data_IF_619895000098
#
_entry.id   IF_619895000098
#
_cell.length_a   1.000
_cell.length_b   1.000
_cell.length_c   1.000
_cell.angle_alpha   90.00
_cell.angle_beta   90.00
_cell.angle_gamma   90.00
#
_symmetry.space_group_name_H-M   'P 1'
#
loop_
_entity.id
_entity.type
_entity.pdbx_description
1 polymer ?
#
# COMPACT_ATOMS: atom_id res chain seq x y z
N UNK A 1 -9.06 47.00 -16.85
CA UNK A 1 -8.01 46.13 -16.73
C UNK A 1 -8.40 44.70 -17.18
N UNK A 2 -8.22 44.17 -17.88
CA UNK A 2 -8.94 42.60 -18.18
C UNK A 2 -7.36 41.58 -17.65
N UNK A 3 -7.98 41.56 -16.31
CA UNK A 3 -6.78 40.43 -15.53
C UNK A 3 -6.21 39.28 -16.42
N UNK A 4 -5.08 38.85 -17.30
CA UNK A 4 -4.60 37.88 -17.52
C UNK A 4 -5.35 36.51 -17.06
N UNK A 5 -6.43 36.17 -17.99
CA UNK A 5 -6.90 35.03 -17.49
C UNK A 5 -6.15 33.65 -18.50
N UNK A 6 -5.61 33.18 -17.06
CA UNK A 6 -5.38 31.74 -18.12
C UNK A 6 -6.37 30.69 -18.74
N UNK A 7 -5.38 30.27 -19.62
CA UNK A 7 -6.31 29.37 -20.20
C UNK A 7 -5.84 27.87 -20.25
N UNK A 8 -6.77 27.74 -19.22
CA UNK A 8 -6.74 26.22 -18.34
C UNK A 8 -6.79 25.25 -19.53
N UNK A 9 -6.11 24.33 -19.78
CA UNK A 9 -6.14 22.94 -20.09
C UNK A 9 -5.87 21.86 -19.42
N UNK A 10 -7.52 21.59 -18.62
CA UNK A 10 -7.88 20.58 -17.63
C UNK A 10 -8.45 19.18 -18.36
N UNK A 11 -7.87 17.67 -17.69
CA UNK A 11 -8.29 16.60 -17.67
C UNK A 11 -9.07 16.27 -16.70
N UNK A 12 -10.70 16.18 -17.36
CA UNK A 12 -11.66 15.11 -16.72
C UNK A 12 -11.86 13.70 -16.20
N UNK A 13 -11.66 12.81 -15.83
CA UNK A 13 -11.26 11.41 -15.64
C UNK A 13 -12.50 10.66 -15.61
N UNK A 14 -12.58 9.73 -15.83
CA UNK A 14 -14.01 8.98 -15.87
C UNK A 14 -15.38 8.89 -15.01
N UNK A 15 -15.81 10.54 -15.18
CA UNK A 15 -17.03 11.02 -15.19
C UNK A 15 -18.08 9.87 -15.89
N UNK A 16 -18.13 9.20 -17.22
CA UNK A 16 -19.27 8.55 -17.62
C UNK A 16 -18.88 7.16 -16.86
N UNK A 17 -18.27 6.59 -16.24
CA UNK A 17 -17.69 5.56 -14.96
C UNK A 17 -19.13 5.69 -13.80
N UNK A 18 -19.07 6.86 -13.25
CA UNK A 18 -20.03 7.57 -12.55
C UNK A 18 -21.51 7.43 -12.28
N UNK A 19 -21.83 7.75 -14.13
CA UNK A 19 -23.33 7.71 -14.60
C UNK A 19 -22.96 9.57 -14.56
N UNK A 20 -22.33 10.24 -14.83
CA UNK A 20 -21.94 11.85 -15.22
C UNK A 20 -22.12 11.69 -16.84
N UNK A 21 -22.92 12.55 -17.67
CA UNK A 21 -23.00 12.33 -18.88
C UNK A 21 -22.30 14.16 -19.48
N UNK A 22 -21.45 14.15 -19.84
CA UNK A 22 -20.88 15.24 -20.16
C UNK A 22 -21.51 15.42 -21.27
N UNK A 23 -21.71 16.98 -21.82
CA UNK A 23 -22.83 17.03 -22.92
C UNK A 23 -21.96 17.14 -24.56
N UNK A 24 -20.56 16.77 -24.21
CA UNK A 24 -19.44 16.26 -25.00
C UNK A 24 -18.35 16.57 -24.39
N UNK A 25 -17.41 16.09 -25.61
CA UNK A 25 -16.05 15.49 -24.93
C UNK A 25 -15.28 16.44 -24.84
N UNK A 26 -15.41 17.81 -24.74
CA UNK A 26 -14.77 18.98 -24.31
C UNK A 26 -15.62 20.43 -24.32
N UNK A 27 -15.53 20.45 -23.09
CA UNK A 27 -15.92 21.91 -22.61
C UNK A 27 -15.23 23.14 -22.66
N UNK A 28 -15.17 24.20 -23.59
CA UNK A 28 -14.66 25.77 -23.50
C UNK A 28 -15.41 26.25 -22.78
N UNK A 29 -14.43 27.22 -21.77
CA UNK A 29 -14.62 27.97 -21.02
C UNK A 29 -14.28 29.35 -20.70
N UNK A 30 -14.19 30.28 -20.16
CA UNK A 30 -14.17 31.62 -19.82
C UNK A 30 -12.84 31.25 -19.41
N UNK A 31 -12.29 30.02 -18.44
CA UNK A 31 -11.29 30.20 -17.84
C UNK A 31 -10.16 28.80 -18.36
N UNK A 32 -10.79 28.27 -19.90
CA UNK A 32 -9.60 27.30 -20.59
C UNK A 32 -10.73 26.18 -20.98
N UNK A 33 -10.28 25.14 -20.80
CA UNK A 33 -10.91 23.96 -21.64
C UNK A 33 -11.06 22.30 -20.93
N UNK A 34 -12.19 21.86 -20.82
CA UNK A 34 -12.14 20.53 -20.29
C UNK A 34 -12.10 19.63 -21.02
N UNK A 35 -11.40 18.43 -21.05
CA UNK A 35 -11.50 17.27 -21.90
C UNK A 35 -11.82 16.38 -20.77
N UNK A 36 -12.80 15.52 -21.13
CA UNK A 36 -13.69 14.68 -20.47
C UNK A 36 -13.58 13.24 -21.20
N UNK A 37 -12.58 12.72 -20.46
CA UNK A 37 -11.47 11.62 -20.75
C UNK A 37 -12.56 10.25 -19.67
N UNK A 38 -12.85 9.17 -20.46
CA UNK A 38 -12.75 7.62 -20.30
C UNK A 38 -11.55 7.74 -19.71
N UNK A 39 -11.41 6.42 -18.45
CA UNK A 39 -10.38 5.67 -18.20
C UNK A 39 -9.59 5.45 -19.34
N UNK A 40 -9.49 4.64 -20.11
CA UNK A 40 -9.50 4.12 -21.47
C UNK A 40 -8.19 5.20 -22.54
N UNK A 41 -9.13 6.43 -22.35
CA UNK A 41 -8.70 7.34 -23.17
C UNK A 41 -7.66 8.27 -22.51
N UNK A 42 -8.01 8.55 -21.11
CA UNK A 42 -7.24 8.61 -20.46
C UNK A 42 -5.46 8.49 -20.60
N UNK A 43 -5.31 7.07 -19.93
CA UNK A 43 -4.36 5.88 -20.30
C UNK A 43 -3.41 6.45 -21.77
N UNK A 44 -4.51 6.29 -22.41
CA UNK A 44 -3.33 6.21 -23.82
C UNK A 44 -3.34 7.83 -23.83
N UNK A 45 -3.85 8.71 -23.22
CA UNK A 45 -3.28 10.16 -23.90
C UNK A 45 -1.65 10.25 -23.79
N UNK A 46 -1.37 11.02 -24.60
CA UNK A 46 -0.01 11.37 -24.49
C UNK A 46 -0.03 12.96 -24.22
N UNK A 47 -1.05 13.81 -24.42
CA UNK A 47 -1.38 15.54 -23.94
C UNK A 47 -1.10 15.38 -22.50
N UNK A 48 0.08 16.92 -22.41
CA UNK A 48 0.18 17.46 -21.33
C UNK A 48 -0.87 18.35 -20.63
N UNK A 49 -1.42 18.54 -19.52
CA UNK A 49 -2.66 18.64 -19.09
C UNK A 49 -2.01 19.66 -17.68
N UNK A 50 -2.52 21.20 -17.67
CA UNK A 50 -2.50 22.26 -16.66
C UNK A 50 -2.82 21.81 -14.90
N UNK A 51 -3.98 20.63 -15.16
CA UNK A 51 -5.08 19.83 -14.19
C UNK A 51 -5.68 18.86 -14.36
N UNK A 52 -5.90 18.04 -13.63
CA UNK A 52 -6.48 17.22 -13.74
C UNK A 52 -7.75 16.73 -12.56
N UNK A 53 -8.76 16.39 -12.64
CA UNK A 53 -10.45 16.22 -12.22
C UNK A 53 -10.40 14.54 -12.33
N UNK A 54 -10.56 14.17 -11.26
CA UNK A 54 -10.52 12.89 -10.69
C UNK A 54 -11.47 12.40 -9.58
N UNK A 55 -12.55 11.76 -10.02
CA UNK A 55 -13.59 11.75 -9.05
C UNK A 55 -13.23 10.66 -8.33
N UNK A 56 -13.50 10.20 -6.96
CA UNK A 56 -13.30 9.09 -6.14
C UNK A 56 -13.87 7.35 -6.73
N UNK A 57 -13.48 6.67 -7.27
CA UNK A 57 -14.21 5.65 -7.13
C UNK A 57 -14.36 4.90 -8.87
N UNK A 58 -13.23 5.53 -9.61
CA UNK A 58 -13.11 5.67 -11.25
C UNK A 58 -12.50 4.41 -11.20
N UNK A 59 -11.54 3.63 -10.51
CA UNK A 59 -10.72 2.77 -10.30
C UNK A 59 -10.81 1.42 -9.99
N UNK A 60 -11.98 1.72 -8.90
CA UNK A 60 -12.68 0.79 -8.50
C UNK A 60 -13.99 0.14 -8.73
N UNK A 61 -14.65 -1.05 -8.21
CA UNK A 61 -16.06 -1.24 -8.62
C UNK A 61 -16.37 -2.00 -7.08
N UNK A 62 -16.75 -1.36 -6.22
CA UNK A 62 -17.31 -2.37 -5.07
C UNK A 62 -18.76 -2.81 -5.50
N UNK A 63 -19.05 -4.56 -5.31
CA UNK A 63 -20.36 -5.14 -5.14
C UNK A 63 -20.50 -5.89 -4.27
N UNK A 64 -21.70 -5.54 -3.40
CA UNK A 64 -22.35 -6.32 -2.61
C UNK A 64 -23.26 -7.11 -2.76
N UNK A 65 -22.84 -8.44 -2.45
CA UNK A 65 -23.91 -9.75 -2.40
C UNK A 65 -24.34 -10.18 -1.49
N UNK A 66 -25.45 -10.29 -1.29
CA UNK A 66 -26.18 -11.19 -0.35
C UNK A 66 -25.41 -13.05 0.27
N UNK A 67 -24.97 -13.31 1.02
CA UNK A 67 -24.39 -13.89 1.71
C UNK A 67 -24.90 -15.00 2.61
N UNK A 68 -25.20 -15.92 3.14
CA UNK A 68 -25.51 -16.67 3.81
C UNK A 68 -25.64 -16.39 5.25
N UNK A 69 -24.42 -15.97 5.64
CA UNK A 69 -24.20 -15.73 6.38
C UNK A 69 -23.92 -13.80 7.10
N UNK A 70 -24.59 -12.99 5.78
CA UNK A 70 -24.25 -11.54 5.81
C UNK A 70 -23.86 -11.23 4.21
N UNK A 71 -23.96 -9.69 4.31
CA UNK A 71 -23.26 -9.37 2.98
C UNK A 71 -22.15 -9.07 2.92
N UNK A 72 -21.30 -9.76 1.71
CA UNK A 72 -20.47 -10.20 1.27
C UNK A 72 -20.29 -8.58 -0.16
N UNK A 73 -19.18 -8.32 0.27
CA UNK A 73 -18.20 -7.21 -0.52
C UNK A 73 -17.21 -7.57 -1.39
N UNK A 74 -16.91 -7.51 -3.07
CA UNK A 74 -16.20 -7.37 -3.61
C UNK A 74 -15.66 -6.78 -4.17
N UNK A 75 -14.41 -6.46 -4.42
CA UNK A 75 -13.72 -5.33 -5.00
C UNK A 75 -12.96 -5.58 -6.20
N UNK A 76 -13.95 -5.23 -7.40
CA UNK A 76 -12.62 -5.48 -8.41
C UNK A 76 -11.87 -4.02 -8.94
N UNK A 77 -10.92 -3.97 -9.33
CA UNK A 77 -9.55 -3.06 -9.79
C UNK A 77 -8.45 -3.69 -10.49
N UNK A 78 -8.52 -2.98 -11.52
CA UNK A 78 -7.28 -3.16 -12.14
C UNK A 78 -6.37 -2.52 -12.14
N UNK A 79 -5.75 -3.02 -11.00
CA UNK A 79 -4.38 -2.50 -10.48
C UNK A 79 -3.37 -1.79 -11.27
N UNK A 80 -2.95 -2.70 -12.89
CA UNK A 80 -1.40 -2.35 -13.42
C UNK A 80 -2.13 -0.99 -13.61
N UNK A 81 -2.92 -0.97 -14.75
CA UNK A 81 -3.76 0.15 -15.33
C UNK A 81 -3.53 1.86 -14.21
N UNK A 82 -4.10 1.57 -13.07
CA UNK A 82 -3.90 2.35 -12.02
C UNK A 82 -2.87 2.65 -11.70
N UNK A 83 -1.64 1.87 -11.75
CA UNK A 83 -0.43 1.90 -11.40
C UNK A 83 0.23 3.24 -12.23
N UNK A 84 -0.17 2.87 -13.98
CA UNK A 84 0.50 3.82 -15.25
C UNK A 84 -0.25 5.10 -14.66
N UNK A 85 -1.85 5.40 -14.79
CA UNK A 85 -1.95 6.71 -14.41
C UNK A 85 -1.50 7.30 -13.46
N UNK A 86 -1.19 6.49 -12.26
CA UNK A 86 -0.99 6.96 -10.40
C UNK A 86 0.48 7.73 -11.39
N UNK A 87 1.38 7.00 -11.73
CA UNK A 87 2.75 7.24 -12.33
C UNK A 87 2.59 8.89 -13.57
N UNK A 88 1.77 8.57 -14.27
CA UNK A 88 1.66 9.49 -15.14
C UNK A 88 0.95 11.12 -14.38
N UNK A 89 0.03 10.69 -13.65
CA UNK A 89 -0.56 12.03 -12.77
C UNK A 89 0.26 12.75 -11.88
N UNK A 90 1.37 12.07 -11.28
CA UNK A 90 2.68 12.18 -10.23
C UNK A 90 3.90 12.74 -11.34
N UNK A 91 4.19 12.11 -12.28
CA UNK A 91 5.22 13.28 -13.24
C UNK A 91 4.64 14.42 -13.69
N UNK A 92 3.20 14.61 -13.64
CA UNK A 92 2.66 16.10 -14.44
C UNK A 92 2.67 16.93 -12.79
N UNK A 93 2.08 16.28 -12.36
CA UNK A 93 2.81 17.13 -10.81
C UNK A 93 3.72 17.60 -10.11
N UNK A 94 4.95 16.76 -10.61
CA UNK A 94 6.33 17.48 -10.32
C UNK A 94 6.55 18.38 -11.68
N UNK A 95 5.97 18.38 -13.17
CA UNK A 95 5.69 19.64 -14.30
C UNK A 95 5.31 20.44 -13.40
N UNK A 96 4.45 20.97 -12.49
CA UNK A 96 3.69 21.83 -11.96
C UNK A 96 2.03 21.70 -12.04
N UNK A 97 1.55 20.97 -12.52
CA UNK A 97 -0.03 20.93 -13.21
C UNK A 97 -0.50 20.21 -11.79
N UNK A 98 -1.34 20.83 -11.33
CA UNK A 98 -2.77 20.47 -9.93
C UNK A 98 -3.64 19.69 -10.20
N UNK A 99 -3.71 18.93 -9.41
CA UNK A 99 -4.72 17.55 -9.25
C UNK A 99 -6.07 18.23 -8.40
N UNK A 100 -7.46 18.13 -9.28
CA UNK A 100 -8.77 17.93 -7.77
C UNK A 100 -8.71 16.33 -7.77
N UNK A 101 -9.05 16.05 -6.36
CA UNK A 101 -9.50 14.55 -6.13
C UNK A 101 -11.15 14.81 -5.66
N UNK A 102 -12.09 15.09 -6.22
CA UNK A 102 -13.62 14.53 -6.06
C UNK A 102 -14.41 13.39 -5.71
N UNK A 103 -14.36 13.84 -4.36
CA UNK A 103 -14.57 12.88 -3.05
C UNK A 103 -16.09 12.60 -2.98
N UNK A 104 -16.97 11.53 -2.96
CA UNK A 104 -18.13 11.21 -3.01
C UNK A 104 -18.01 10.02 -1.39
N UNK A 105 -17.85 8.68 -1.98
CA UNK A 105 -17.65 7.70 -0.85
C UNK A 105 -16.24 7.28 -0.92
N UNK A 106 -15.58 7.14 -0.17
CA UNK A 106 -14.54 5.89 0.02
C UNK A 106 -14.37 4.84 0.81
N UNK A 107 -14.11 3.87 0.29
CA UNK A 107 -14.23 1.90 1.24
C UNK A 107 -13.25 1.96 1.50
N UNK A 108 -12.21 2.04 2.57
CA UNK A 108 -10.87 1.38 2.82
C UNK A 108 -11.01 -0.06 2.89
N UNK A 109 -11.82 -0.25 3.11
CA UNK A 109 -11.92 -1.85 4.30
C UNK A 109 -13.19 -2.78 3.69
N UNK A 110 -13.42 -3.94 2.98
CA UNK A 110 -14.76 -4.41 2.66
C UNK A 110 -14.78 -5.55 3.57
N UNK A 111 -16.14 -5.71 3.99
CA UNK A 111 -16.49 -7.34 4.48
C UNK A 111 -16.59 -8.30 3.17
N UNK A 112 -15.41 -9.25 3.20
CA UNK A 112 -15.93 -10.34 2.40
C UNK A 112 -16.91 -11.51 3.16
N UNK A 113 -17.29 -11.47 4.20
CA UNK A 113 -18.46 -12.45 4.66
C UNK A 113 -18.11 -12.91 6.20
N UNK A 114 -18.87 -13.22 6.61
CA UNK A 114 -17.99 -13.60 8.77
C UNK A 114 -17.28 -14.05 8.62
N UNK A 115 -17.16 -15.40 7.59
CA UNK A 115 -15.79 -16.38 8.00
C UNK A 115 -14.32 -15.82 7.15
N UNK A 116 -14.50 -14.59 6.33
CA UNK A 116 -13.11 -13.96 6.18
C UNK A 116 -13.01 -13.06 6.79
N UNK A 117 -11.21 -12.18 6.58
CA UNK A 117 -10.85 -11.29 7.12
C UNK A 117 -11.61 -10.21 6.72
N UNK A 118 -11.26 -8.85 7.14
CA UNK A 118 -12.06 -7.99 6.14
C UNK A 118 -10.50 -7.64 5.60
N UNK A 119 -10.88 -7.54 4.42
CA UNK A 119 -9.60 -7.16 3.40
C UNK A 119 -9.83 -5.61 3.11
N UNK A 120 -8.33 -4.87 3.07
CA UNK A 120 -7.86 -3.81 3.00
C UNK A 120 -7.82 -3.34 1.74
N UNK A 121 -8.96 -2.25 0.96
CA UNK A 121 -8.62 -2.08 -0.22
C UNK A 121 -8.19 -0.22 -0.31
N UNK A 122 -7.43 0.08 0.50
CA UNK A 122 -7.32 1.52 0.36
C UNK A 122 -5.90 1.97 -0.74
N UNK A 123 -5.76 0.63 -1.47
CA UNK A 123 -5.18 1.31 -2.68
C UNK A 123 -5.82 0.57 -4.03
N UNK A 124 -7.06 0.63 -4.16
CA UNK A 124 -7.70 -0.08 -5.55
C UNK A 124 -8.06 1.29 -5.97
N UNK A 125 -8.35 2.19 -5.73
CA UNK A 125 -8.48 3.40 -6.63
C UNK A 125 -7.02 4.77 -6.64
N UNK A 126 -7.85 5.64 -7.28
CA UNK A 126 -6.13 6.64 -7.78
C UNK A 126 -6.46 7.44 -6.46
N UNK A 127 -7.67 8.09 -6.52
CA UNK A 127 -7.74 9.18 -5.28
C UNK A 127 -7.25 8.77 -4.03
N UNK A 128 -7.15 7.34 -3.70
CA UNK A 128 -6.78 6.82 -2.48
C UNK A 128 -5.56 6.31 -2.38
N UNK A 129 -4.75 5.99 -3.36
CA UNK A 129 -3.63 6.15 -3.46
C UNK A 129 -2.95 7.77 -3.67
N UNK A 130 -2.91 8.94 -4.23
CA UNK A 130 -2.57 9.86 -4.23
C UNK A 130 -2.86 10.66 -2.51
N UNK A 131 -4.17 10.25 -2.02
CA UNK A 131 -4.20 10.60 -0.41
C UNK A 131 -3.06 9.71 0.53
N UNK A 132 -3.13 8.59 0.30
CA UNK A 132 -1.89 7.69 0.94
C UNK A 132 -0.64 8.48 1.44
N UNK A 133 -0.39 9.05 -0.19
CA UNK A 133 1.28 9.43 -0.65
C UNK A 133 1.35 10.65 0.33
N UNK A 134 0.04 11.33 0.63
CA UNK A 134 -0.05 12.54 1.61
C UNK A 134 -0.16 12.18 3.07
N UNK A 135 -0.39 10.81 3.88
CA UNK A 135 -0.88 10.19 4.92
C UNK A 135 -2.49 10.69 5.35
N UNK A 136 -3.05 11.06 4.27
CA UNK A 136 -4.12 12.10 4.45
C UNK A 136 -5.58 10.42 5.29
N UNK A 137 -5.88 10.52 6.30
CA UNK A 137 -6.67 9.50 6.82
C UNK A 137 -8.15 9.48 6.69
N UNK A 138 -8.87 8.64 6.10
CA UNK A 138 -10.18 9.20 5.64
C UNK A 138 -11.08 8.32 6.56
N UNK A 139 -12.42 8.59 7.02
CA UNK A 139 -13.37 8.15 8.08
C UNK A 139 -14.81 8.45 7.52
N UNK A 140 -15.40 7.36 7.05
CA UNK A 140 -17.03 7.59 6.51
C UNK A 140 -17.84 7.89 7.20
N UNK A 141 -18.79 8.83 6.72
CA UNK A 141 -19.60 9.03 7.44
C UNK A 141 -21.04 8.87 7.12
N UNK A 142 -22.09 8.81 7.97
CA UNK A 142 -23.47 8.03 7.74
C UNK A 142 -24.25 9.47 7.21
N UNK A 143 -24.49 9.72 5.74
CA UNK A 143 -25.25 10.68 5.67
C UNK A 143 -25.26 12.25 5.52
N UNK A 144 -25.97 12.73 4.81
CA UNK A 144 -25.95 14.06 3.86
C UNK A 144 -25.56 15.45 5.05
N UNK A 145 -24.29 15.79 5.26
CA UNK A 145 -23.92 16.91 6.09
C UNK A 145 -24.12 18.03 5.44
N UNK A 146 -24.66 19.17 5.82
CA UNK A 146 -24.27 20.61 5.74
C UNK A 146 -22.80 20.85 5.50
N UNK A 147 -22.27 20.82 4.34
CA UNK A 147 -20.57 21.70 4.21
C UNK A 147 -20.99 23.03 4.11
N UNK A 148 -19.98 23.67 4.71
CA UNK A 148 -19.53 24.86 4.44
C UNK A 148 -18.22 25.17 4.01
N UNK A 149 -17.51 26.07 3.07
CA UNK A 149 -16.37 26.58 3.15
C UNK A 149 -15.57 27.14 3.78
N UNK A 150 -14.25 27.18 3.92
CA UNK A 150 -13.80 28.17 4.81
C UNK A 150 -12.60 29.21 3.65
N UNK A 151 -12.65 28.88 2.76
CA UNK A 151 -11.80 29.69 1.94
C UNK A 151 -13.45 30.26 0.62
N UNK A 152 -13.35 31.81 0.44
CA UNK A 152 -14.43 31.90 -0.32
C UNK A 152 -14.58 31.85 -1.79
N UNK A 153 -13.35 31.59 -2.47
CA UNK A 153 -13.43 30.98 -3.63
C UNK A 153 -14.39 29.78 -3.96
N UNK A 154 -14.21 28.85 -2.93
CA UNK A 154 -15.14 27.26 -2.81
C UNK A 154 -16.76 27.57 -2.20
N UNK A 155 -16.85 28.75 -1.79
CA UNK A 155 -18.39 28.66 -1.03
C UNK A 155 -19.54 28.49 -2.22
N UNK A 156 -19.13 29.26 -3.29
CA UNK A 156 -20.82 28.82 -4.38
C UNK A 156 -20.58 27.41 -4.67
N UNK A 157 -19.12 26.52 -5.05
CA UNK A 157 -19.67 25.43 -5.77
C UNK A 157 -19.81 24.51 -4.54
N UNK A 158 -19.60 24.60 -3.33
CA UNK A 158 -20.01 23.96 -1.87
C UNK A 158 -21.12 23.80 -1.95
N UNK A 159 -22.00 25.00 -1.80
CA UNK A 159 -23.13 25.11 -1.57
C UNK A 159 -24.20 24.80 -2.67
N UNK A 160 -23.85 24.95 -4.06
CA UNK A 160 -24.77 24.48 -5.01
C UNK A 160 -24.26 22.83 -5.42
N UNK A 161 -23.59 22.69 -5.51
CA UNK A 161 -23.09 21.18 -6.15
C UNK A 161 -22.30 20.16 -5.54
N UNK A 162 -21.50 20.43 -4.37
CA UNK A 162 -21.24 19.58 -3.49
C UNK A 162 -21.92 18.39 -2.56
N UNK A 163 -21.51 17.56 -2.20
CA UNK A 163 -21.76 16.36 -1.52
C UNK A 163 -20.62 15.52 -1.33
N UNK A 164 -20.71 14.99 0.37
CA UNK A 164 -19.70 14.04 0.23
C UNK A 164 -19.71 13.07 1.55
N UNK A 165 -19.80 11.92 1.62
CA UNK A 165 -19.68 10.75 2.88
C UNK A 165 -18.41 10.71 3.40
N UNK A 166 -17.44 11.78 3.50
CA UNK A 166 -16.21 10.83 3.52
C UNK A 166 -15.07 12.27 4.52
N UNK A 167 -15.10 12.36 6.03
CA UNK A 167 -14.64 12.59 6.53
C UNK A 167 -13.05 13.32 6.19
N UNK A 168 -12.00 13.81 6.60
CA UNK A 168 -10.68 13.94 6.24
C UNK A 168 -9.72 13.92 7.76
N UNK A 169 -8.50 13.25 8.04
CA UNK A 169 -8.02 13.79 9.18
C UNK A 169 -6.61 14.14 8.51
N UNK A 170 -5.99 15.56 8.69
CA UNK A 170 -4.71 15.71 7.52
C UNK A 170 -3.50 15.43 8.95
N UNK A 171 -2.46 15.26 7.87
CA UNK A 171 -1.37 15.36 8.23
C UNK A 171 -0.41 16.90 8.71
N UNK A 172 0.42 15.83 9.53
CA UNK A 172 1.23 16.97 10.05
C UNK A 172 2.49 17.29 9.32
N UNK A 173 2.61 16.19 8.39
CA UNK A 173 3.98 15.87 7.49
C UNK A 173 4.10 17.19 6.39
N UNK A 174 2.78 17.30 6.09
CA UNK A 174 2.56 17.74 4.95
C UNK A 174 1.64 19.63 5.09
N UNK A 175 2.06 20.62 4.35
CA UNK A 175 1.05 21.70 4.19
C UNK A 175 -0.37 21.69 3.38
N UNK A 176 -1.19 21.87 4.75
CA UNK A 176 -2.58 21.57 4.53
C UNK A 176 -3.41 22.10 5.25
N UNK A 177 -4.44 22.86 3.89
CA UNK A 177 -4.88 24.04 4.18
C UNK A 177 -6.41 23.41 4.58
N UNK A 178 -7.12 23.65 5.70
CA UNK A 178 -8.61 22.67 5.53
C UNK A 178 -9.57 24.09 4.58
N UNK A 179 -10.49 23.57 3.45
CA UNK A 179 -11.14 24.39 2.36
C UNK A 179 -12.39 24.13 2.86
N UNK A 180 -12.88 22.99 3.21
CA UNK A 180 -14.22 22.19 3.46
C UNK A 180 -14.45 21.91 4.75
N UNK A 181 -15.94 22.02 5.72
CA UNK A 181 -15.84 21.22 6.87
C UNK A 181 -17.38 21.23 6.94
N UNK A 182 -17.73 20.52 7.89
CA UNK A 182 -19.04 20.62 8.81
C UNK A 182 -18.60 20.31 10.20
N UNK A 183 -20.13 20.11 10.54
CA UNK A 183 -20.21 20.01 12.42
C UNK A 183 -19.71 18.21 12.76
N UNK A 184 -19.53 17.66 11.66
CA UNK A 184 -18.76 16.42 12.20
C UNK A 184 -17.24 16.05 11.12
N UNK A 185 -16.68 17.22 10.71
CA UNK A 185 -15.05 17.01 10.54
C UNK A 185 -15.06 17.95 9.67
N UNK A 186 -13.56 17.62 8.60
CA UNK A 186 -13.30 18.06 7.75
C UNK A 186 -13.50 17.44 6.34
N UNK A 187 -13.56 18.17 5.28
CA UNK A 187 -14.24 17.59 4.32
C UNK A 187 -13.84 17.81 3.11
N UNK A 188 -12.88 18.90 2.91
CA UNK A 188 -11.76 19.45 1.88
C UNK A 188 -10.86 19.74 2.74
N UNK A 189 -9.87 19.33 1.13
CA UNK A 189 -8.82 20.49 1.97
C UNK A 189 -7.76 20.88 0.88
N UNK A 190 -6.64 21.81 0.79
CA UNK A 190 -5.61 21.91 -0.03
C UNK A 190 -4.21 20.80 0.42
N UNK A 191 -3.44 20.31 -0.56
CA UNK A 191 -2.09 19.93 -0.01
C UNK A 191 -1.25 20.67 -0.98
N UNK A 192 -0.17 21.24 -0.09
CA UNK A 192 1.25 21.91 -1.00
C UNK A 192 0.16 22.75 -2.49
N UNK A 193 -0.95 23.48 -1.83
CA UNK A 193 -1.14 24.37 -3.24
C UNK A 193 -1.23 23.26 -4.50
N UNK A 194 -1.15 22.07 -4.75
CA UNK A 194 -0.80 21.44 -6.07
C UNK A 194 -2.28 20.16 -5.95
N UNK A 195 -2.56 19.56 -5.28
CA UNK A 195 -3.53 18.60 -4.43
C UNK A 195 -4.89 19.47 -3.72
N UNK A 196 -5.80 19.47 -4.60
CA UNK A 196 -6.99 19.88 -4.35
C UNK A 196 -7.72 18.72 -3.85
N UNK A 197 -8.57 18.41 -2.53
CA UNK A 197 -9.75 17.82 -2.21
C UNK A 197 -10.83 18.03 -1.79
N UNK A 198 -11.78 18.00 -2.87
CA UNK A 198 -12.85 18.50 -2.54
C UNK A 198 -13.92 17.49 -2.57
N UNK A 199 -15.21 17.62 -1.89
CA UNK A 199 -16.25 16.56 -2.09
C UNK A 199 -16.72 16.64 -3.62
N UNK A 200 -17.47 15.63 -3.90
CA UNK A 200 -17.95 15.21 -5.46
C UNK A 200 -18.91 15.96 -5.61
N UNK A 201 -19.96 16.15 -6.60
CA UNK A 201 -21.13 16.30 -7.65
C UNK A 201 -21.64 15.58 -6.63
N UNK A 202 -23.25 16.69 -6.66
CA UNK A 202 -24.82 15.60 -5.77
C UNK A 202 -24.84 14.84 -6.74
N UNK A 203 -25.05 13.32 -6.34
CA UNK A 203 -25.99 12.33 -7.21
C UNK A 203 -27.20 12.75 -7.75
N UNK A 204 -27.84 14.07 -7.52
CA UNK A 204 -28.87 14.26 -8.12
C UNK A 204 -28.69 15.04 -9.75
N UNK A 205 -27.53 15.08 -9.88
CA UNK A 205 -26.80 15.46 -11.49
C UNK A 205 -26.43 14.75 -12.38
N UNK A 206 -26.76 13.13 -12.19
CA UNK A 206 -26.43 12.33 -12.71
C UNK A 206 -27.68 12.18 -13.93
N UNK A 207 -27.39 12.34 -14.97
CA UNK A 207 -28.04 12.63 -16.62
C UNK A 207 -28.22 13.76 -16.49
N UNK A 208 -27.22 14.62 -15.71
CA UNK A 208 -27.63 16.49 -16.22
C UNK A 208 -25.94 17.14 -16.81
N UNK A 209 -26.17 17.82 -17.15
CA UNK A 209 -25.17 18.51 -18.00
C UNK A 209 -23.93 18.71 -16.59
N UNK A 210 -22.46 18.12 -16.79
CA UNK A 210 -21.86 18.23 -15.65
C UNK A 210 -20.82 19.91 -15.74
N UNK A 211 -21.60 20.98 -17.16
CA UNK A 211 -21.00 22.35 -17.28
C UNK A 211 -20.25 22.85 -16.34
N UNK A 212 -21.89 23.51 -15.87
CA UNK A 212 -22.13 24.31 -14.85
C UNK A 212 -21.06 24.34 -13.98
N UNK A 213 -21.21 22.91 -12.78
CA UNK A 213 -20.43 22.60 -11.91
C UNK A 213 -18.96 22.61 -11.96
N UNK A 214 -18.40 22.14 -13.13
CA UNK A 214 -16.96 22.33 -13.54
C UNK A 214 -16.40 23.65 -13.54
N UNK A 215 -17.08 24.22 -14.65
CA UNK A 215 -17.09 25.74 -14.23
C UNK A 215 -16.75 26.40 -13.17
N UNK A 216 -17.79 26.43 -12.28
CA UNK A 216 -17.61 26.86 -11.01
C UNK A 216 -16.27 26.09 -10.29
N UNK A 217 -15.85 25.17 -10.08
CA UNK A 217 -15.00 24.62 -9.60
C UNK A 217 -13.69 24.55 -10.27
N UNK A 218 -13.57 25.50 -11.82
CA UNK A 218 -12.11 25.72 -12.12
C UNK A 218 -12.11 27.26 -11.92
N UNK A 219 -12.38 27.86 -11.67
CA UNK A 219 -12.84 29.18 -11.21
C UNK A 219 -12.51 29.54 -9.82
N UNK A 220 -12.72 28.59 -9.58
CA UNK A 220 -12.45 28.40 -7.73
C UNK A 220 -11.07 28.14 -7.35
N UNK A 221 -10.47 27.36 -8.40
CA UNK A 221 -9.15 26.95 -7.80
C UNK A 221 -7.99 27.91 -9.06
N UNK A 222 -9.09 28.52 -9.97
CA UNK A 222 -8.05 29.64 -10.63
C UNK A 222 -7.66 30.71 -9.42
N UNK A 223 -8.89 31.13 -8.97
CA UNK A 223 -8.79 31.88 -7.36
C UNK A 223 -8.02 31.41 -6.15
N UNK A 224 -8.09 30.30 -6.25
CA UNK A 224 -7.38 29.97 -5.17
C UNK A 224 -5.54 29.71 -5.55
N UNK A 225 -5.21 29.61 -6.96
CA UNK A 225 -3.94 29.49 -7.29
C UNK A 225 -3.77 30.99 -7.58
N UNK A 226 -4.27 31.43 -7.97
CA UNK A 226 -3.66 33.26 -7.59
C UNK A 226 -3.58 33.49 -6.64
N UNK A 227 -4.77 33.65 -5.56
CA UNK A 227 -4.52 34.08 -4.48
C UNK A 227 -3.09 33.75 -3.60
N UNK A 228 -2.69 32.48 -3.84
CA UNK A 228 -1.36 31.76 -3.39
C UNK A 228 0.30 32.91 -3.92
N UNK A 229 0.01 33.20 -5.74
CA UNK A 229 0.79 34.31 -6.09
C UNK A 229 0.80 35.19 -5.62
N UNK A 230 -0.81 36.22 -5.33
CA UNK A 230 -0.70 37.60 -5.27
C UNK A 230 -0.56 37.91 -3.61
N UNK A 231 -0.74 36.87 -2.81
CA UNK A 231 -0.53 36.79 -1.62
C UNK A 231 0.92 37.07 -0.63
N UNK A 232 0.38 38.09 0.71
CA UNK A 232 1.88 38.76 1.01
C UNK A 232 3.06 38.28 1.24
N UNK A 233 3.02 36.61 1.38
CA UNK A 233 4.20 35.73 1.60
C UNK A 233 4.50 35.70 0.15
N UNK A 234 4.30 35.78 -0.91
CA UNK A 234 4.90 35.47 -2.27
C UNK A 234 5.12 37.05 -2.82
N UNK A 235 4.76 37.84 -2.40
CA UNK A 235 5.46 39.23 -3.22
C UNK A 235 7.43 39.47 -3.14
N UNK A 236 7.98 38.48 -2.64
CA UNK A 236 8.85 38.47 -2.88
C UNK A 236 9.71 36.75 -3.35
N UNK A 237 8.92 36.28 -4.72
CA UNK A 237 9.50 35.54 -5.34
C UNK A 237 10.93 36.11 -6.09
N UNK A 238 11.84 35.71 -5.61
CA UNK A 238 13.34 36.20 -6.46
C UNK A 238 12.92 36.15 -7.74
N UNK A 239 13.01 37.07 -8.52
CA UNK A 239 13.72 36.72 -9.94
C UNK A 239 14.55 36.12 -10.82
N UNK A 240 14.61 35.57 -11.56
CA UNK A 240 15.47 34.06 -12.11
C UNK A 240 16.70 34.81 -11.74
N UNK A 241 16.86 35.76 -11.97
CA UNK A 241 18.53 36.15 -11.92
C UNK A 241 18.97 35.84 -10.39
N UNK A 242 18.20 36.06 -9.81
CA UNK A 242 18.39 35.98 -8.32
C UNK A 242 18.29 34.92 -7.60
N UNK A 243 17.62 33.93 -8.11
CA UNK A 243 17.73 32.67 -7.99
C UNK A 243 18.84 31.83 -8.40
N UNK A 244 19.22 32.29 -9.37
CA UNK A 244 20.62 32.09 -9.77
C UNK A 244 21.57 32.53 -8.91
N UNK A 245 21.62 33.74 -8.15
CA UNK A 245 22.68 33.53 -6.80
C UNK A 245 22.83 32.62 -6.22
N UNK A 246 23.12 31.25 -5.79
CA UNK A 246 23.09 30.31 -4.97
C UNK A 246 24.08 30.47 -3.84
N UNK A 247 23.35 30.56 -2.15
CA UNK A 247 24.37 30.22 -1.73
C UNK A 247 25.33 28.98 -1.19
N UNK A 248 26.54 29.42 -0.51
CA UNK A 248 27.40 28.08 -0.44
C UNK A 248 26.52 27.41 0.62
N UNK A 249 25.84 27.96 1.97
CA UNK A 249 25.40 26.92 2.74
C UNK A 249 24.01 26.59 2.37
N UNK A 250 23.44 26.96 1.09
CA UNK A 250 22.65 26.92 0.62
C UNK A 250 22.62 25.40 -0.44
N UNK A 251 23.39 25.59 -1.42
CA UNK A 251 23.95 24.39 -1.67
C UNK A 251 23.97 23.04 -1.03
N UNK A 252 25.08 23.50 0.38
CA UNK A 252 25.15 22.40 1.23
C UNK A 252 23.87 22.04 1.99
N UNK A 253 22.63 22.51 2.39
CA UNK A 253 21.96 22.12 2.81
C UNK A 253 21.30 21.72 1.66
N UNK A 254 20.60 21.85 0.62
CA UNK A 254 20.28 21.10 -0.64
C UNK A 254 20.87 19.81 -0.55
N UNK A 255 22.07 19.82 -0.74
CA UNK A 255 22.82 18.33 -0.60
C UNK A 255 22.54 17.48 0.61
N UNK A 256 22.95 18.26 1.67
CA UNK A 256 22.09 17.02 3.05
C UNK A 256 20.86 17.06 2.59
N UNK A 257 19.67 17.60 1.91
CA UNK A 257 18.39 17.49 2.26
C UNK A 257 18.20 16.16 1.17
N UNK A 258 19.08 16.07 0.19
CA UNK A 258 19.27 15.09 -1.24
C UNK A 258 19.80 13.71 -0.26
N UNK A 259 20.75 13.74 0.21
CA UNK A 259 21.51 12.64 0.98
C UNK A 259 20.41 12.19 2.29
N UNK A 260 19.80 12.91 2.70
CA UNK A 260 18.90 12.34 4.07
C UNK A 260 17.07 11.79 2.91
N UNK A 261 17.04 12.08 2.26
CA UNK A 261 16.01 11.84 1.68
C UNK A 261 16.28 10.51 0.65
N UNK A 262 17.67 10.50 -0.30
CA UNK A 262 18.05 8.76 0.03
C UNK A 262 18.31 7.84 1.09
N UNK A 263 18.83 8.46 2.35
CA UNK A 263 18.30 7.60 3.22
C UNK A 263 17.02 6.69 3.93
N UNK A 264 16.22 7.93 4.06
CA UNK A 264 14.94 8.23 4.20
C UNK A 264 14.61 6.82 2.94
N UNK A 265 14.44 6.64 2.00
CA UNK A 265 14.28 5.76 0.91
C UNK A 265 14.89 4.27 0.94
N UNK A 266 16.35 4.55 1.30
CA UNK A 266 16.88 2.77 1.82
C UNK A 266 15.98 2.09 3.04
N UNK A 267 15.52 2.97 4.30
CA UNK A 267 15.23 2.74 4.82
C UNK A 267 13.48 2.25 5.00
N UNK A 268 13.00 2.95 4.01
CA UNK A 268 11.91 2.69 3.50
C UNK A 268 11.74 1.02 2.97
N UNK A 269 12.29 0.82 1.64
CA UNK A 269 12.84 -0.52 1.59
C UNK A 269 13.04 -1.53 2.36
N UNK A 270 13.71 -1.27 3.41
CA UNK A 270 14.58 -1.96 4.63
C UNK A 270 13.10 -2.44 5.15
N UNK A 271 12.16 -1.53 5.49
CA UNK A 271 10.95 -1.94 6.16
C UNK A 271 10.12 -2.18 5.56
N UNK A 272 9.39 -2.62 4.41
CA UNK A 272 8.91 -2.89 3.33
C UNK A 272 9.02 -4.74 3.23
N UNK A 273 10.47 -4.57 3.19
CA UNK A 273 10.92 -6.04 2.98
C UNK A 273 10.88 -6.76 4.64
N UNK A 274 10.95 -6.01 5.68
CA UNK A 274 10.58 -6.96 7.30
C UNK A 274 9.33 -6.80 7.16
N UNK A 275 8.41 -6.11 6.65
CA UNK A 275 6.91 -6.79 6.90
C UNK A 275 6.08 -7.46 5.91
N UNK A 276 7.44 -7.82 4.77
CA UNK A 276 6.85 -8.64 3.76
C UNK A 276 7.31 -10.27 4.21
N UNK A 277 8.14 -10.02 5.01
CA UNK A 277 8.62 -11.30 5.74
C UNK A 277 7.76 -11.81 7.03
N UNK A 278 7.40 -10.79 7.74
CA UNK A 278 6.46 -11.06 8.50
C UNK A 278 5.08 -11.68 8.27
N UNK A 279 4.67 -11.60 6.79
CA UNK A 279 3.83 -12.06 6.03
C UNK A 279 3.89 -13.96 6.11
N UNK A 280 4.95 -14.37 6.16
CA UNK A 280 5.07 -15.61 6.39
C UNK A 280 4.05 -16.37 7.37
N UNK A 281 3.81 -15.79 8.54
CA UNK A 281 2.65 -16.16 9.18
C UNK A 281 1.24 -16.37 8.67
N UNK A 282 0.99 -15.66 7.57
CA UNK A 282 -0.56 -15.40 7.46
C UNK A 282 -0.43 -15.93 5.92
N UNK A 283 0.75 -16.50 4.90
CA UNK A 283 0.46 -16.87 3.81
C UNK A 283 0.53 -18.59 3.76
N UNK A 284 -0.06 -18.76 2.35
CA UNK A 284 -0.12 -20.32 1.98
C UNK A 284 0.33 -20.00 0.88
N UNK A 285 0.38 -21.56 0.23
CA UNK A 285 0.80 -21.85 -1.39
C UNK A 285 2.06 -20.88 -1.80
N UNK A 286 1.82 -20.50 -2.68
CA UNK A 286 2.79 -20.07 -3.72
C UNK A 286 3.85 -18.97 -2.91
N UNK A 287 2.58 -17.98 -2.11
CA UNK A 287 3.22 -16.72 -1.43
C UNK A 287 3.87 -17.20 -0.51
N UNK A 288 3.89 -18.06 0.46
CA UNK A 288 4.47 -18.34 1.52
C UNK A 288 5.58 -19.38 1.15
N UNK A 289 5.76 -20.19 -0.08
CA UNK A 289 7.29 -20.50 -0.53
C UNK A 289 7.74 -19.33 -1.14
N UNK A 290 7.61 -18.29 -1.50
CA UNK A 290 8.44 -17.05 -2.22
C UNK A 290 8.88 -16.19 -1.29
N UNK A 291 8.23 -16.13 -0.13
CA UNK A 291 8.24 -15.49 1.10
C UNK A 291 9.40 -15.89 1.95
N UNK A 292 9.76 -17.52 1.83
CA UNK A 292 10.34 -18.40 2.72
C UNK A 292 11.99 -18.37 1.69
N UNK A 293 12.24 -18.53 0.42
CA UNK A 293 12.81 -18.46 -0.08
C UNK A 293 13.63 -17.00 -0.14
N UNK A 294 13.08 -15.94 -0.29
CA UNK A 294 13.37 -15.07 -0.14
C UNK A 294 14.21 -14.27 1.01
N UNK A 295 13.56 -14.55 2.05
CA UNK A 295 13.91 -14.95 3.44
C UNK A 295 15.26 -15.82 3.44
N UNK A 296 15.55 -16.95 3.04
CA UNK A 296 16.65 -17.96 3.32
C UNK A 296 17.88 -17.12 2.23
N UNK A 297 17.21 -16.19 1.49
CA UNK A 297 18.29 -15.55 0.47
C UNK A 297 18.56 -14.43 0.65
N UNK A 298 17.71 -13.54 1.19
CA UNK A 298 18.31 -12.18 1.66
C UNK A 298 18.54 -12.11 2.76
N UNK A 299 17.81 -12.45 3.47
CA UNK A 299 17.99 -12.35 5.45
C UNK A 299 19.69 -13.44 6.00
N UNK A 300 19.57 -14.17 5.17
CA UNK A 300 20.58 -15.24 5.49
C UNK A 300 21.60 -15.45 4.68
N UNK A 301 20.94 -15.02 3.60
CA UNK A 301 22.72 -14.72 2.85
C UNK A 301 22.69 -16.57 2.09
N UNK A 302 21.79 -17.55 2.05
CA UNK A 302 21.85 -18.86 1.51
C UNK A 302 21.67 -18.80 -0.20
N UNK A 303 22.46 -19.98 -0.69
CA UNK A 303 21.96 -20.05 -2.03
C UNK A 303 20.45 -20.72 -2.03
N UNK A 304 19.40 -20.68 -3.04
CA UNK A 304 18.22 -21.10 -2.67
C UNK A 304 17.79 -21.59 -4.23
N UNK A 305 18.07 -23.06 -4.12
CA UNK A 305 17.32 -23.82 -5.44
C UNK A 305 16.35 -24.49 -5.16
N UNK A 306 15.16 -23.80 -6.39
CA UNK A 306 13.70 -24.40 -6.27
C UNK A 306 13.95 -25.67 -7.12
N UNK A 307 13.60 -26.82 -6.40
CA UNK A 307 13.03 -28.28 -7.09
C UNK A 307 12.18 -28.09 -8.47
N UNK A 308 12.38 -27.96 -9.27
CA UNK A 308 10.96 -27.63 -10.49
C UNK A 308 9.94 -28.64 -10.67
N UNK A 309 10.31 -29.67 -10.34
CA UNK A 309 9.01 -30.98 -9.92
C UNK A 309 8.24 -30.71 -8.73
N UNK A 310 8.99 -30.12 -7.84
CA UNK A 310 8.17 -30.32 -6.21
C UNK A 310 8.18 -28.99 -5.81
N UNK A 311 7.32 -27.60 -6.36
CA UNK A 311 7.88 -26.09 -5.78
C UNK A 311 7.79 -26.21 -4.28
N UNK A 312 7.09 -26.83 -3.97
CA UNK A 312 7.26 -26.56 -2.02
C UNK A 312 8.81 -27.09 -1.55
N UNK A 313 10.01 -27.71 -2.53
CA UNK A 313 11.00 -28.13 -2.38
C UNK A 313 11.83 -26.69 -2.48
N UNK A 314 13.11 -26.43 -1.93
CA UNK A 314 14.39 -25.77 -1.78
C UNK A 314 14.99 -26.44 -1.13
N UNK A 315 16.17 -26.31 -2.28
CA UNK A 315 17.88 -27.10 -1.55
C UNK A 315 18.94 -25.91 -1.37
N UNK A 316 19.34 -25.44 0.21
CA UNK A 316 20.03 -24.48 0.62
C UNK A 316 21.38 -24.60 0.35
N UNK A 317 22.61 -23.99 -0.16
CA UNK A 317 24.01 -23.55 -0.50
C UNK A 317 24.62 -22.48 -0.16
N UNK A 318 25.43 -22.85 0.86
CA UNK A 318 26.56 -21.84 0.57
C UNK A 318 26.72 -20.59 -0.52
N UNK A 319 26.39 -21.16 -1.54
CA UNK A 319 26.95 -20.33 -3.38
C UNK A 319 26.47 -21.68 -4.23
N UNK A 320 26.26 -21.11 -5.16
CA UNK A 320 25.59 -21.67 -6.19
C UNK A 320 26.84 -23.54 -6.63
N UNK A 321 27.84 -23.33 -6.40
CA UNK A 321 28.84 -24.38 -6.67
C UNK A 321 28.83 -25.07 -5.17
N UNK A 322 28.14 -25.19 -4.31
CA UNK A 322 28.47 -25.73 -3.39
C UNK A 322 27.78 -26.67 -3.39
N UNK A 323 28.20 -27.75 -2.26
CA UNK A 323 27.09 -29.23 -2.08
C UNK A 323 26.11 -28.59 -1.57
N UNK A 324 24.91 -29.65 -1.23
CA UNK A 324 23.38 -29.40 -0.71
C UNK A 324 24.11 -28.90 0.98
N UNK A 325 23.52 -28.35 2.14
CA UNK A 325 23.69 -27.83 3.11
C UNK A 325 22.00 -28.76 3.27
N UNK A 326 20.85 -28.27 3.25
CA UNK A 326 19.87 -28.91 3.75
C UNK A 326 18.71 -28.83 2.71
N UNK A 327 17.71 -29.75 2.57
CA UNK A 327 16.57 -29.81 2.15
C UNK A 327 15.09 -28.97 2.86
N UNK A 328 14.60 -27.93 2.36
CA UNK A 328 13.89 -27.21 2.92
C UNK A 328 12.13 -27.94 2.09
N UNK A 329 11.45 -27.96 3.07
CA UNK A 329 10.31 -27.35 2.91
C UNK A 329 9.16 -26.77 3.83
N UNK A 330 8.38 -26.20 2.58
CA UNK A 330 7.65 -25.64 3.28
C UNK A 330 6.49 -25.99 3.08
N UNK A 331 5.11 -26.00 4.12
CA UNK A 331 3.69 -26.43 4.48
C UNK A 331 2.69 -25.58 5.37
N UNK A 332 1.97 -24.79 4.74
CA UNK A 332 0.61 -24.46 5.36
C UNK A 332 -0.01 -25.32 6.21
N UNK A 333 -0.44 -25.46 7.23
CA UNK A 333 -1.07 -26.45 7.63
C UNK A 333 -2.80 -25.83 8.39
N UNK A 334 -3.80 -26.61 8.13
CA UNK A 334 -4.51 -26.07 8.63
C UNK A 334 -5.28 -27.53 9.90
N UNK A 335 -4.21 -28.60 9.68
CA UNK A 335 -4.68 -29.65 10.81
C UNK A 335 -2.91 -30.04 11.32
N UNK A 336 -3.29 -30.90 12.13
CA UNK A 336 -2.23 -31.46 13.09
C UNK A 336 -0.99 -32.12 12.02
N UNK A 337 0.00 -31.85 12.57
CA UNK A 337 1.74 -32.79 11.47
C UNK A 337 1.07 -34.70 11.91
N UNK A 338 0.82 -34.63 11.05
CA UNK A 338 1.22 -36.31 11.12
C UNK A 338 1.83 -37.23 10.81
N UNK A 339 2.80 -38.34 11.34
CA UNK A 339 4.00 -39.13 11.07
C UNK A 339 3.92 -39.38 9.31
N UNK A 340 2.67 -39.13 8.68
CA UNK A 340 2.58 -39.87 7.08
C UNK A 340 2.95 -38.41 6.10
N UNK A 341 3.20 -37.30 6.96
CA UNK A 341 3.76 -36.18 6.12
C UNK A 341 4.99 -36.07 6.24
N UNK A 342 5.50 -36.47 7.59
CA UNK A 342 6.95 -36.62 7.59
C UNK A 342 7.90 -37.58 6.97
N UNK A 343 7.02 -38.71 6.65
CA UNK A 343 7.79 -40.11 5.61
C UNK A 343 7.70 -39.43 4.18
N UNK A 344 6.34 -38.21 3.33
CA UNK A 344 6.15 -37.99 2.20
C UNK A 344 7.61 -36.75 2.30
N UNK A 345 8.12 -36.37 3.39
CA UNK A 345 9.52 -35.70 2.90
C UNK A 345 10.51 -36.47 2.90
N UNK A 346 10.78 -37.41 3.37
CA UNK A 346 11.66 -38.66 3.39
C UNK A 346 11.88 -38.92 1.26
N UNK A 347 10.68 -39.73 1.30
CA UNK A 347 10.42 -40.01 -0.18
C UNK A 347 10.40 -38.83 -1.06
N UNK A 348 10.04 -37.87 -1.14
CA UNK A 348 10.60 -36.88 -1.88
C UNK A 348 12.19 -36.48 -2.06
N UNK A 349 12.86 -37.31 -0.83
CA UNK A 349 14.19 -36.20 -0.79
C UNK A 349 15.09 -37.34 -1.33
N UNK A 350 14.45 -38.89 -1.54
CA UNK A 350 14.52 -39.84 -2.52
C UNK A 350 14.40 -39.87 -3.69
N UNK A 351 13.11 -39.26 -4.37
CA UNK A 351 13.06 -38.90 -5.41
C UNK A 351 14.18 -37.86 -6.45
N UNK A 352 14.08 -37.08 -5.07
CA UNK A 352 15.18 -35.39 -6.23
C UNK A 352 16.46 -36.35 -6.28
N UNK A 353 16.79 -37.31 -5.70
CA UNK A 353 18.48 -38.08 -6.22
C UNK A 353 19.23 -37.70 -4.70
N UNK A 354 19.15 -37.20 -3.58
CA UNK A 354 19.33 -36.53 -2.42
C UNK A 354 19.81 -37.57 -1.59
N UNK A 355 20.91 -37.60 -0.92
CA UNK A 355 21.42 -38.50 0.47
C UNK A 355 20.16 -38.26 1.65
N UNK A 356 19.83 -39.79 2.42
CA UNK A 356 19.09 -39.81 3.47
C UNK A 356 20.22 -39.06 5.00
N UNK A 357 21.02 -38.62 4.11
CA UNK A 357 21.83 -38.51 5.33
C UNK A 357 21.69 -36.61 5.36
N UNK A 358 21.56 -35.91 4.11
CA UNK A 358 21.28 -34.96 4.29
C UNK A 358 20.02 -34.40 4.89
N UNK A 359 20.39 -33.36 5.84
CA UNK A 359 19.75 -33.02 6.87
C UNK A 359 18.31 -32.24 5.78
N UNK A 360 17.04 -32.39 6.39
CA UNK A 360 15.48 -32.01 6.34
C UNK A 360 15.01 -30.74 6.99
N UNK A 361 14.61 -30.08 6.89
CA UNK A 361 14.20 -28.89 7.40
C UNK A 361 12.43 -28.48 7.24
N UNK A 362 11.79 -28.74 7.59
CA UNK A 362 10.09 -28.65 7.60
C UNK A 362 9.54 -27.37 8.25
N UNK A 363 9.85 -26.22 7.46
CA UNK A 363 9.09 -25.13 7.78
C UNK A 363 7.65 -24.97 7.65
N UNK A 364 6.52 -25.19 9.18
CA UNK A 364 5.42 -25.76 9.00
C UNK A 364 4.64 -23.88 9.37
N UNK A 365 3.37 -23.71 8.83
CA UNK A 365 3.13 -22.76 9.18
C UNK A 365 1.65 -22.81 9.56
N UNK A 366 1.07 -22.86 11.29
CA UNK A 366 -0.45 -23.02 11.21
C UNK A 366 -1.17 -21.91 10.30
N UNK A 367 -2.42 -22.14 10.27
CA UNK A 367 -3.03 -21.37 9.01
C UNK A 367 -4.06 -21.48 10.05
N UNK A 368 -4.24 -21.40 11.43
CA UNK A 368 -5.39 -20.65 12.11
C UNK A 368 -5.89 -19.27 12.60
N UNK A 369 -6.52 -19.14 12.53
CA UNK A 369 -7.08 -17.22 13.01
C UNK A 369 -6.75 -16.96 14.81
N UNK A 370 -5.93 -18.31 15.29
CA UNK A 370 -5.32 -17.47 16.33
C UNK A 370 -4.73 -16.72 16.55
N UNK A 371 -4.78 -15.85 18.12
CA UNK A 371 -3.61 -14.74 18.25
C UNK A 371 -2.78 -15.14 18.21
N UNK A 372 -1.55 -14.00 17.97
CA UNK A 372 -0.46 -14.26 17.75
C UNK A 372 0.48 -15.01 19.06
N UNK A 373 -0.45 -14.83 20.54
CA UNK A 373 -0.01 -15.47 22.07
C UNK A 373 -0.48 -16.51 21.69
N UNK A 374 -0.95 -17.13 21.03
CA UNK A 374 -2.29 -18.68 20.93
C UNK A 374 -1.45 -19.63 19.82
N UNK A 375 -0.70 -18.93 18.73
CA UNK A 375 0.44 -19.45 17.95
C UNK A 375 1.84 -19.62 18.75
N UNK A 376 1.82 -18.63 19.61
CA UNK A 376 3.00 -18.68 20.51
C UNK A 376 3.14 -19.84 21.58
N UNK A 377 2.28 -20.26 22.11
CA UNK A 377 1.83 -21.46 22.50
C UNK A 377 1.79 -22.84 22.15
N UNK A 378 1.40 -22.71 20.96
CA UNK A 378 1.73 -23.70 19.89
C UNK A 378 3.15 -24.68 20.47
N UNK A 379 2.73 -26.28 20.05
CA UNK A 379 3.90 -26.74 20.46
C UNK A 379 3.88 -28.05 19.65
N UNK A 380 5.15 -28.91 18.90
CA UNK A 380 5.46 -29.68 18.52
C UNK A 380 4.89 -30.81 19.77
N UNK A 381 4.11 -31.69 19.28
CA UNK A 381 4.17 -33.20 19.94
C UNK A 381 5.21 -34.00 20.38
N UNK A 382 5.51 -34.35 21.00
CA UNK A 382 7.24 -35.23 21.70
C UNK A 382 7.30 -36.58 20.24
N UNK A 383 6.26 -37.34 20.44
CA UNK A 383 6.40 -38.34 19.32
C UNK A 383 6.82 -38.11 17.79
N UNK A 384 6.61 -36.83 17.63
CA UNK A 384 6.44 -36.41 15.97
C UNK A 384 7.47 -35.71 16.04
N UNK A 385 8.13 -35.17 16.90
CA UNK A 385 9.88 -34.92 17.12
C UNK A 385 10.46 -36.06 17.13
N UNK A 386 10.74 -37.19 18.05
CA UNK A 386 11.32 -38.13 17.65
C UNK A 386 11.60 -38.94 16.64
N UNK A 387 10.62 -38.97 16.17
CA UNK A 387 10.30 -39.42 14.41
C UNK A 387 11.02 -38.46 13.31
N UNK A 388 10.75 -37.52 13.60
CA UNK A 388 12.01 -36.22 12.43
C UNK A 388 13.29 -36.42 13.00
N UNK A 389 13.34 -36.48 13.98
CA UNK A 389 14.80 -37.01 14.27
C UNK A 389 15.16 -38.43 14.06
N UNK A 390 14.19 -39.09 13.99
CA UNK A 390 14.71 -40.61 13.24
C UNK A 390 15.02 -40.53 11.72
N UNK A 391 14.58 -39.49 10.95
CA UNK A 391 14.95 -39.63 9.48
C UNK A 391 15.69 -38.51 9.17
N UNK A 392 16.41 -37.76 10.11
CA UNK A 392 16.98 -36.89 10.20
C UNK A 392 16.49 -35.47 9.94
N UNK A 393 15.47 -34.61 10.24
CA UNK A 393 14.61 -34.21 9.71
C UNK A 393 14.31 -33.06 11.18
N UNK A 394 14.42 -31.61 10.68
CA UNK A 394 14.11 -30.73 12.05
C UNK A 394 12.89 -29.75 11.26
N UNK A 395 12.10 -29.82 12.98
CA UNK A 395 11.23 -29.44 12.58
C UNK A 395 11.07 -28.14 13.03
N UNK A 396 10.39 -26.38 12.77
CA UNK A 396 10.85 -25.07 13.01
C UNK A 396 9.12 -24.49 12.34
N UNK A 397 8.42 -23.48 13.36
CA UNK A 397 7.55 -23.20 12.66
C UNK A 397 7.87 -21.53 11.93
N UNK A 398 6.82 -21.24 11.17
CA UNK A 398 7.45 -20.30 10.70
C UNK A 398 7.27 -18.69 11.62
N UNK A 399 6.89 -19.08 12.63
CA UNK A 399 6.82 -18.06 13.85
C UNK A 399 8.00 -17.99 14.67
N UNK A 400 8.57 -19.40 14.74
CA UNK A 400 9.79 -19.58 15.93
C UNK A 400 11.11 -18.84 14.48
N UNK A 401 10.57 -19.18 13.38
CA UNK A 401 11.92 -18.46 12.20
C UNK A 401 11.66 -16.74 12.40
N UNK A 402 10.85 -16.38 12.38
CA UNK A 402 10.54 -15.22 12.74
C UNK A 402 11.33 -14.08 14.18
N UNK A 403 10.68 -15.61 15.41
CA UNK A 403 11.56 -14.98 16.50
C UNK A 403 13.19 -15.26 16.42
N UNK A 404 13.78 -16.33 15.42
CA UNK A 404 14.90 -16.05 15.53
C UNK A 404 15.84 -15.03 14.87
N UNK A 405 15.04 -14.77 13.66
CA UNK A 405 15.33 -13.76 13.13
C UNK A 405 15.24 -12.21 14.29
N UNK A 406 14.32 -12.14 14.59
CA UNK A 406 14.48 -10.62 15.80
C UNK A 406 15.80 -10.94 16.63
N UNK A 407 16.41 -12.18 17.25
CA UNK A 407 16.89 -12.13 17.79
C UNK A 407 18.54 -11.81 17.16
N UNK A 408 18.91 -12.11 15.62
CA UNK A 408 20.13 -12.22 15.30
C UNK A 408 20.14 -10.86 14.05
N UNK A 409 18.39 -10.28 13.87
CA UNK A 409 19.00 -8.96 12.60
C UNK A 409 19.99 -7.96 12.50
N UNK A 410 20.46 -7.67 13.69
CA UNK A 410 21.90 -6.80 13.87
C UNK A 410 22.78 -7.98 14.30
N UNK A 411 22.95 -9.11 13.38
CA UNK A 411 24.52 -10.13 13.49
C UNK A 411 24.88 -9.93 11.75
N UNK A 412 26.18 -10.18 11.96
CA UNK A 412 26.88 -10.40 10.39
C UNK A 412 25.83 -11.07 9.37
N UNK A 413 25.75 -11.51 8.31
CA UNK A 413 25.26 -12.34 7.39
C UNK A 413 25.84 -13.84 8.19
N UNK A 414 27.22 -14.20 8.23
CA UNK A 414 27.86 -15.24 8.82
C UNK A 414 27.67 -15.59 9.70
N UNK A 415 27.19 -14.65 11.04
CA UNK A 415 26.77 -15.21 11.88
C UNK A 415 25.51 -15.37 11.78
N UNK A 416 24.68 -14.95 11.44
CA UNK A 416 22.83 -15.54 11.14
C UNK A 416 23.02 -16.52 10.46
N UNK A 417 23.65 -17.04 9.28
CA UNK A 417 24.03 -18.44 9.13
C UNK A 417 24.28 -19.41 9.86
N UNK A 418 25.37 -19.18 10.72
CA UNK A 418 25.60 -20.25 11.67
C UNK A 418 24.90 -20.72 12.29
N UNK A 419 24.00 -19.57 12.95
CA UNK A 419 22.72 -19.02 14.20
C UNK A 419 21.78 -20.28 13.91
N UNK A 420 21.20 -19.84 12.38
CA UNK A 420 20.42 -20.63 11.99
C UNK A 420 20.66 -22.11 12.01
N UNK A 421 21.88 -22.70 10.92
CA UNK A 421 22.44 -24.00 11.23
C UNK A 421 22.47 -24.52 12.36
N UNK A 422 22.65 -24.24 13.66
CA UNK A 422 23.11 -24.45 14.82
C UNK A 422 21.32 -24.40 15.37
N UNK A 423 20.47 -23.68 15.37
CA UNK A 423 18.97 -23.75 15.67
C UNK A 423 18.31 -25.16 15.48
N UNK A 424 19.07 -25.59 14.32
CA UNK A 424 18.48 -26.95 13.68
C UNK A 424 18.72 -27.80 14.29
N UNK A 425 19.95 -27.79 14.86
CA UNK A 425 20.48 -28.82 15.33
C UNK A 425 20.34 -29.01 16.56
N UNK A 426 19.77 -28.00 17.20
CA UNK A 426 19.63 -27.97 18.51
C UNK A 426 18.44 -26.79 19.01
N UNK A 427 17.25 -27.12 18.78
CA UNK A 427 16.33 -26.04 19.36
C UNK A 427 16.97 -25.11 20.27
N UNK A 428 17.27 -24.00 20.17
CA UNK A 428 17.73 -23.38 21.55
C UNK A 428 17.20 -22.85 22.36
N UNK A 429 17.64 -23.68 23.63
CA UNK A 429 17.25 -23.47 24.63
C UNK A 429 16.79 -21.56 25.32
N UNK A 430 17.57 -20.58 24.34
CA UNK A 430 17.26 -19.24 24.23
C UNK A 430 15.87 -19.37 23.69
N UNK A 431 15.39 -19.55 22.32
CA UNK A 431 13.88 -19.38 22.04
C UNK A 431 13.18 -19.85 22.56
N UNK A 432 13.00 -20.61 23.75
CA UNK A 432 12.48 -21.20 24.64
C UNK A 432 11.98 -20.75 25.28
N UNK A 433 13.17 -19.87 26.25
CA UNK A 433 13.26 -18.66 27.03
C UNK A 433 12.51 -17.72 26.43
N UNK A 434 12.98 -17.00 25.61
CA UNK A 434 12.12 -15.65 24.90
C UNK A 434 10.74 -16.22 24.86
N UNK A 435 9.96 -17.14 24.21
CA UNK A 435 8.78 -17.30 24.25
C UNK A 435 8.22 -17.37 25.93
N UNK A 436 8.44 -17.73 26.47
CA UNK A 436 8.03 -17.57 27.95
C UNK A 436 8.78 -15.95 28.76
N UNK A 437 9.70 -15.25 28.35
CA UNK A 437 9.64 -13.93 28.41
C UNK A 437 8.39 -12.95 27.79
N UNK A 438 8.10 -13.35 26.90
CA UNK A 438 7.35 -12.71 25.94
C UNK A 438 5.66 -12.74 26.16
N UNK A 439 5.60 -14.00 26.94
CA UNK A 439 4.45 -14.70 27.66
C UNK A 439 4.23 -14.22 29.11
N UNK A 440 5.70 -13.98 29.74
CA UNK A 440 5.34 -13.01 31.08
C UNK A 440 5.54 -11.65 31.12
N UNK A 441 6.07 -10.91 29.99
CA UNK A 441 6.03 -9.87 30.03
C UNK A 441 4.74 -8.71 29.76
N UNK A 442 3.55 -9.63 29.48
CA UNK A 442 2.31 -8.29 29.16
C UNK A 442 0.93 -9.21 30.39
N UNK A 443 1.71 -9.91 31.24
CA UNK A 443 1.10 -9.81 32.75
C UNK A 443 1.00 -8.90 33.63
N UNK A 444 2.00 -7.69 33.70
CA UNK A 444 2.25 -6.69 33.87
C UNK A 444 1.42 -5.33 33.24
#
# INVERSE_FOLDING_TARGET
MQKNKRDWKVCAIGFDRLGFEPDSKSMDTDWGRIDFLSKIEAESSQLSYDGYLIPSGVYERITETPDRDGPRSICDSDLEALGRMEAKVLKQMEAGSWVCLLVDEMVDKINEGTRYPTSLISTTDLAKRILNRFRVQRQQEKSGLSLSSHLKAFEAYVKNWASTKVSFLPSDAFEMIPSVSSSKGLHGLIIESQVFVLPCFRKRLKGRSLGQPCFELLKAIDEQLRAKKEGPESSASLPEWAQALQFRKETELKKQRDEMQAALQELEVVIDKLESWKGIVSFSGEPLFKVCRDLFQDFFGFWVDQVKSQPELSILRMSESSPPLLLIRVEAMDRDLKRNDLNVFDSQREEIGESPNLPGLLLLNPMDDSSFEEKLRLEFDSDKRQHAQALNLSLMRSLDLLLLMQEIEDKPQAERQKLLLESLLQLPVSLRKRREELLQGERR
#
